data_IF_388386935168
#
_entry.id   IF_388386935168
#
_cell.length_a   1.000
_cell.length_b   1.000
_cell.length_c   1.000
_cell.angle_alpha   90.00
_cell.angle_beta   90.00
_cell.angle_gamma   90.00
#
_symmetry.space_group_name_H-M   'P 1'
#
loop_
_entity.id
_entity.type
_entity.pdbx_description
1 polymer ?
#
# COMPACT_ATOMS: atom_id res chain seq x y z
N UNK A 1 -21.82 1.67 -4.80
CA UNK A 1 -22.01 3.03 -6.03
C UNK A 1 -20.83 3.17 -6.37
N UNK A 2 -20.03 2.91 -7.82
CA UNK A 2 -18.19 2.87 -8.10
C UNK A 2 -18.41 4.43 -8.26
N UNK A 3 -17.33 4.88 -7.40
CA UNK A 3 -16.83 6.32 -7.59
C UNK A 3 -16.04 6.57 -8.70
N UNK A 4 -16.02 6.59 -9.72
CA UNK A 4 -14.98 6.49 -10.88
C UNK A 4 -14.09 7.73 -10.20
N UNK A 5 -13.97 8.65 -9.77
CA UNK A 5 -13.45 9.76 -9.17
C UNK A 5 -12.47 9.30 -8.23
N UNK A 6 -13.31 9.02 -7.30
CA UNK A 6 -12.65 8.03 -5.55
C UNK A 6 -11.21 6.76 -6.51
N UNK A 7 -11.93 5.93 -7.59
CA UNK A 7 -11.03 5.21 -7.92
C UNK A 7 -9.54 5.54 -8.76
N UNK A 8 -10.12 6.63 -9.58
CA UNK A 8 -8.72 7.04 -10.51
C UNK A 8 -7.74 8.00 -9.18
N UNK A 9 -8.51 8.91 -7.86
CA UNK A 9 -7.95 9.06 -7.19
C UNK A 9 -6.81 7.97 -6.44
N UNK A 10 -7.32 6.99 -6.13
CA UNK A 10 -6.85 6.25 -5.33
C UNK A 10 -5.64 5.33 -5.79
N UNK A 11 -6.13 5.38 -7.23
CA UNK A 11 -4.76 4.77 -8.10
C UNK A 11 -4.00 5.81 -7.81
N UNK A 12 -3.79 7.16 -8.34
CA UNK A 12 -3.13 8.14 -8.48
C UNK A 12 -1.70 7.79 -7.73
N UNK A 13 -2.60 8.13 -6.00
CA UNK A 13 -1.97 7.79 -4.66
C UNK A 13 -1.06 6.48 -4.93
N UNK A 14 -2.26 5.56 -5.12
CA UNK A 14 -0.83 4.43 -5.13
C UNK A 14 0.00 3.93 -6.09
N UNK A 15 -0.07 4.93 -7.27
CA UNK A 15 1.53 5.36 -7.64
C UNK A 15 2.43 6.24 -7.44
N UNK A 16 1.93 7.22 -6.60
CA UNK A 16 2.49 8.03 -5.65
C UNK A 16 3.77 7.60 -4.71
N UNK A 17 2.67 6.61 -4.15
CA UNK A 17 2.99 5.76 -3.02
C UNK A 17 4.14 4.79 -3.28
N UNK A 18 4.05 4.25 -4.49
CA UNK A 18 5.22 3.53 -5.02
C UNK A 18 6.51 4.47 -5.50
N UNK A 19 6.41 5.19 -5.86
CA UNK A 19 7.35 6.03 -6.27
C UNK A 19 8.49 6.56 -5.44
N UNK A 20 7.55 6.80 -4.39
CA UNK A 20 8.45 7.29 -2.74
C UNK A 20 9.10 6.35 -1.90
N UNK A 21 8.31 5.21 -2.09
CA UNK A 21 8.80 3.69 -1.42
C UNK A 21 10.08 3.46 -2.08
N UNK A 22 10.20 3.10 -3.65
CA UNK A 22 10.93 3.31 -4.54
C UNK A 22 12.55 3.88 -4.47
N UNK A 23 12.10 5.40 -4.38
CA UNK A 23 12.96 6.51 -4.27
C UNK A 23 13.57 6.77 -2.82
N UNK A 24 13.43 5.94 -1.44
CA UNK A 24 13.83 6.37 -0.26
C UNK A 24 13.62 5.04 0.41
N UNK A 25 13.42 3.59 0.29
CA UNK A 25 14.01 2.60 1.32
C UNK A 25 15.65 2.06 1.03
N UNK A 26 15.99 2.19 0.08
CA UNK A 26 17.42 2.15 -0.22
C UNK A 26 17.99 3.95 0.16
N UNK A 27 17.86 5.08 0.03
CA UNK A 27 18.42 5.77 0.81
C UNK A 27 18.81 6.48 2.23
N UNK A 28 19.84 6.88 2.25
CA UNK A 28 20.18 7.66 3.82
C UNK A 28 19.04 7.45 4.77
N UNK A 29 19.23 7.04 5.99
CA UNK A 29 17.79 7.09 6.41
C UNK A 29 17.45 8.84 7.63
N UNK A 30 17.92 10.08 6.74
CA UNK A 30 17.96 10.91 7.00
C UNK A 30 17.15 11.99 5.99
N UNK A 31 16.83 11.05 4.80
CA UNK A 31 16.03 11.81 3.99
C UNK A 31 14.70 11.17 4.05
N UNK A 32 14.34 10.38 5.02
CA UNK A 32 13.44 9.80 4.75
C UNK A 32 12.25 10.47 6.05
N UNK A 33 12.27 11.10 6.77
CA UNK A 33 11.44 11.59 7.51
C UNK A 33 10.00 11.87 6.81
N UNK A 34 9.93 12.62 6.25
CA UNK A 34 9.56 14.00 5.30
C UNK A 34 8.44 12.85 4.33
N UNK A 35 9.39 11.82 4.05
CA UNK A 35 8.80 11.18 2.68
C UNK A 35 8.03 9.81 3.41
N UNK A 36 8.38 9.53 4.88
CA UNK A 36 7.58 8.80 5.40
C UNK A 36 6.49 9.32 6.06
N UNK A 37 6.41 10.59 6.09
CA UNK A 37 4.71 11.36 6.81
C UNK A 37 3.87 11.32 5.26
N UNK A 38 4.74 11.69 4.03
CA UNK A 38 3.53 11.08 2.97
C UNK A 38 3.49 10.39 3.01
N UNK A 39 3.88 8.63 3.01
CA UNK A 39 3.42 7.69 2.95
C UNK A 39 2.44 7.37 3.96
N UNK A 40 2.28 7.94 5.29
CA UNK A 40 1.28 8.17 6.35
C UNK A 40 0.02 8.89 5.75
N UNK A 41 0.24 9.81 5.21
CA UNK A 41 -0.88 10.79 4.18
C UNK A 41 -1.54 10.03 3.72
N UNK A 42 -0.46 9.69 2.34
CA UNK A 42 -1.51 9.01 1.05
C UNK A 42 -2.29 7.88 1.61
N UNK A 43 -1.89 6.89 2.57
CA UNK A 43 -2.62 5.44 3.33
C UNK A 43 -3.42 6.39 3.95
N UNK A 44 -3.77 7.34 4.49
CA UNK A 44 -4.74 7.92 5.18
C UNK A 44 -6.04 8.73 4.36
N UNK A 45 -4.96 9.03 3.30
CA UNK A 45 -6.08 9.47 1.83
C UNK A 45 -7.43 8.57 1.59
N UNK A 46 -6.36 7.45 1.42
CA UNK A 46 -6.66 6.21 0.32
C UNK A 46 -7.97 5.46 1.16
N UNK A 47 -7.38 5.61 2.49
CA UNK A 47 -8.74 4.94 3.65
C UNK A 47 -9.86 5.41 3.86
N UNK A 48 -10.09 7.20 3.37
CA UNK A 48 -10.80 8.18 3.12
C UNK A 48 -11.28 7.81 2.05
N UNK A 49 -11.34 7.24 1.18
CA UNK A 49 -11.47 7.06 -0.17
C UNK A 49 -12.40 5.98 0.22
N UNK A 50 -12.43 5.00 0.63
CA UNK A 50 -13.33 4.08 1.16
C UNK A 50 -12.15 2.53 0.85
N UNK A 51 -10.91 2.62 0.08
CA UNK A 51 -9.63 1.97 -0.34
C UNK A 51 -8.85 1.17 0.98
N UNK A 52 -8.72 0.48 0.71
CA UNK A 52 -7.89 -0.35 1.52
C UNK A 52 -6.25 -0.45 0.76
N UNK A 53 -5.36 0.05 0.86
CA UNK A 53 -3.72 -0.19 0.52
C UNK A 53 -2.87 -0.73 1.24
N UNK A 54 -2.14 -1.78 0.76
CA UNK A 54 -1.30 -2.43 1.27
C UNK A 54 0.28 -2.13 0.03
N UNK A 55 1.13 -2.47 1.22
CA UNK A 55 2.52 -2.42 0.53
C UNK A 55 3.53 -2.71 1.21
N UNK A 56 4.35 -3.38 -0.22
CA UNK A 56 5.44 -4.44 0.41
C UNK A 56 7.02 -3.93 0.06
N UNK A 57 7.76 -4.29 0.12
CA UNK A 57 9.36 -4.23 -0.42
C UNK A 57 10.38 -5.69 0.09
N UNK A 58 10.88 -6.23 -1.25
CA UNK A 58 11.69 -7.28 -1.49
C UNK A 58 13.27 -7.34 -2.34
N UNK A 59 14.09 -8.01 -2.39
CA UNK A 59 14.91 -8.03 -2.77
C UNK A 59 14.59 -8.62 -4.28
N UNK A 60 14.96 -8.25 -5.27
CA UNK A 60 14.85 -8.56 -6.98
C UNK A 60 14.88 -10.01 -6.95
N UNK A 61 14.74 -11.05 -7.00
CA UNK A 61 15.13 -12.21 -7.07
C UNK A 61 16.56 -12.37 -8.58
N UNK A 62 16.37 -10.59 -9.98
CA UNK A 62 17.01 -11.09 -10.92
C UNK A 62 18.09 -10.02 -10.50
N UNK A 63 18.15 -9.31 -9.25
CA UNK A 63 19.28 -8.48 -8.77
C UNK A 63 19.32 -7.71 -7.26
N UNK A 64 19.72 -8.83 -6.53
CA UNK A 64 20.11 -8.64 -5.14
C UNK A 64 20.57 -7.46 -4.56
N UNK A 65 20.88 -6.47 -5.51
CA UNK A 65 21.07 -4.96 -4.94
C UNK A 65 19.88 -3.89 -5.58
N UNK A 66 18.92 -4.34 -6.07
CA UNK A 66 17.59 -3.87 -6.21
C UNK A 66 16.74 -4.34 -5.47
N UNK A 67 15.96 -3.47 -5.02
CA UNK A 67 14.32 -3.77 -4.26
C UNK A 67 13.66 -3.20 -5.36
N UNK A 68 12.43 -4.22 -5.30
CA UNK A 68 11.31 -4.41 -5.66
C UNK A 68 9.87 -3.99 -5.07
N UNK A 69 9.38 -2.44 -5.16
CA UNK A 69 8.48 -2.31 -4.30
C UNK A 69 7.13 -2.42 -4.80
N UNK A 70 6.16 -3.70 -4.12
CA UNK A 70 4.81 -3.95 -4.60
C UNK A 70 3.76 -3.01 -3.96
N UNK A 71 3.02 -2.50 -4.50
CA UNK A 71 1.79 -1.83 -4.14
C UNK A 71 0.68 -2.26 -4.31
N UNK A 72 -0.36 -2.73 -3.56
CA UNK A 72 -1.85 -3.26 -3.99
C UNK A 72 -2.63 -2.76 -3.45
N UNK A 73 -3.80 -2.42 -3.99
CA UNK A 73 -4.91 -1.45 -4.12
C UNK A 73 -6.12 -2.31 -3.79
N UNK A 74 -6.94 -2.34 -2.95
CA UNK A 74 -7.84 -3.62 -2.40
C UNK A 74 -9.44 -2.33 -2.32
N UNK A 75 -10.39 -2.99 -3.26
CA UNK A 75 -11.62 -2.51 -2.97
C UNK A 75 -12.50 -2.54 -2.14
N UNK A 76 -13.05 -2.33 -1.47
CA UNK A 76 -14.01 -1.81 0.04
C UNK A 76 -14.81 -3.55 -0.90
N UNK A 77 -15.66 -4.22 -0.02
CA UNK A 77 -15.85 -5.31 -0.65
C UNK A 77 -17.60 -4.59 -0.02
N UNK A 78 -18.42 -5.02 -1.47
CA UNK A 78 -19.96 -4.67 -1.30
C UNK A 78 -20.20 -5.34 -0.35
N UNK A 79 -21.03 -4.57 0.57
CA UNK A 79 -21.93 -5.17 1.74
C UNK A 79 -21.28 -6.03 3.12
N UNK A 80 -20.26 -5.01 3.45
CA UNK A 80 -19.49 -5.38 4.41
C UNK A 80 -20.09 -4.17 5.49
N UNK A 81 -20.08 -4.57 6.82
CA UNK A 81 -20.31 -3.77 7.70
C UNK A 81 -18.66 -3.08 8.06
N UNK A 82 -19.11 -1.46 8.81
CA UNK A 82 -17.39 -1.00 8.82
C UNK A 82 -16.79 -1.94 9.67
N UNK A 83 -17.22 -2.80 10.77
CA UNK A 83 -16.09 -3.64 11.42
C UNK A 83 -15.91 -4.87 10.55
N UNK A 84 -16.52 -5.29 9.66
CA UNK A 84 -16.29 -6.43 9.17
C UNK A 84 -15.38 -5.81 8.18
N UNK A 85 -15.83 -5.19 7.51
CA UNK A 85 -14.45 -4.26 6.38
C UNK A 85 -13.28 -3.95 7.29
N UNK A 86 -13.30 -3.84 8.44
CA UNK A 86 -12.15 -3.93 9.20
C UNK A 86 -11.06 -5.14 9.41
N UNK A 87 -12.01 -6.20 9.62
CA UNK A 87 -11.76 -7.76 9.84
C UNK A 87 -11.46 -8.21 9.06
N UNK A 88 -11.84 -7.80 7.62
CA UNK A 88 -11.22 -8.40 6.18
C UNK A 88 -10.10 -7.78 5.97
N UNK A 89 -10.25 -6.54 6.32
CA UNK A 89 -8.51 -5.86 5.78
C UNK A 89 -7.37 -6.67 6.79
N UNK A 90 -7.71 -6.93 7.99
CA UNK A 90 -6.81 -7.31 8.78
C UNK A 90 -6.02 -8.95 8.08
N UNK A 91 -7.30 -9.42 8.26
CA UNK A 91 -7.07 -10.82 7.68
C UNK A 91 -5.98 -10.59 5.95
N UNK A 92 -6.65 -9.89 5.58
CA UNK A 92 -5.84 -9.75 4.30
C UNK A 92 -4.27 -9.32 4.49
N UNK A 93 -3.76 -8.41 5.50
CA UNK A 93 -2.73 -8.01 5.76
C UNK A 93 -2.30 -9.27 6.14
N UNK A 94 -2.36 -10.40 7.11
CA UNK A 94 -2.27 -11.40 7.72
C UNK A 94 -1.60 -12.53 6.49
N UNK A 95 -2.85 -12.37 5.70
CA UNK A 95 -2.97 -13.80 4.69
C UNK A 95 -1.55 -13.32 3.50
N UNK A 96 -1.29 -12.04 3.45
CA UNK A 96 -0.22 -11.30 2.48
C UNK A 96 1.17 -11.85 3.24
N UNK A 97 1.00 -11.34 4.62
CA UNK A 97 2.30 -11.78 5.17
C UNK A 97 2.73 -13.18 5.17
N UNK A 98 1.69 -13.84 5.39
CA UNK A 98 1.63 -15.37 5.12
C UNK A 98 2.56 -15.89 3.99
N UNK A 99 2.11 -15.01 3.20
CA UNK A 99 3.00 -15.64 1.32
C UNK A 99 4.27 -15.78 1.37
N UNK A 100 4.00 -14.07 1.60
CA UNK A 100 6.27 -13.47 1.74
C UNK A 100 6.93 -13.84 2.36
N UNK A 101 6.34 -15.25 3.79
CA UNK A 101 7.69 -16.08 4.35
C UNK A 101 7.41 -17.45 3.74
N UNK A 102 7.05 -17.86 2.83
CA UNK A 102 7.17 -18.94 2.48
C UNK A 102 7.82 -19.34 1.03
N UNK A 103 8.10 -17.87 0.60
CA UNK A 103 9.29 -17.97 -0.75
C UNK A 103 10.48 -17.38 0.11
#
# INVERSE_FOLDING_TARGET
MDDPEAENRASELAVELRRILDENLFKDPKTTDKEMERVREIREEIEALGFFVQWGASFSSSDPNSLEVEVNLYKPKENLSPELQKMYNDWLIQATLRRNRKT
#
